data_IF_657617508550
#
_entry.id   IF_657617508550
#
_cell.length_a   1.000
_cell.length_b   1.000
_cell.length_c   1.000
_cell.angle_alpha   90.00
_cell.angle_beta   90.00
_cell.angle_gamma   90.00
#
_symmetry.space_group_name_H-M   'P 1'
#
loop_
_entity.id
_entity.type
_entity.pdbx_description
1 polymer ?
#
# COMPACT_ATOMS: atom_id res chain seq x y z
N UNK A 1 -14.78 20.15 4.16
CA UNK A 1 -14.98 19.04 5.17
C UNK A 1 -14.25 18.03 5.50
N UNK A 2 -13.51 17.75 6.72
CA UNK A 2 -13.04 16.77 7.11
C UNK A 2 -13.74 15.61 7.38
N UNK A 3 -14.32 14.37 6.62
CA UNK A 3 -14.69 13.16 6.96
C UNK A 3 -13.85 12.83 7.89
N UNK A 4 -15.31 12.24 9.01
CA UNK A 4 -14.74 11.79 10.29
C UNK A 4 -13.63 10.73 10.32
N UNK A 5 -12.66 10.02 10.53
CA UNK A 5 -11.88 9.22 11.22
C UNK A 5 -12.73 8.31 11.73
N UNK A 6 -13.44 7.51 10.97
CA UNK A 6 -14.39 6.44 11.42
C UNK A 6 -12.96 5.36 11.65
N UNK A 7 -13.35 5.10 12.99
CA UNK A 7 -12.68 3.74 13.80
C UNK A 7 -13.03 2.16 13.08
N UNK A 8 -12.44 2.51 11.51
CA UNK A 8 -12.11 1.42 10.91
C UNK A 8 -11.48 0.16 11.39
N UNK A 9 -12.18 -0.91 12.41
CA UNK A 9 -10.97 -1.67 13.05
C UNK A 9 -10.99 -3.04 12.44
N UNK A 10 -11.80 -3.11 10.83
CA UNK A 10 -11.89 -4.17 10.06
C UNK A 10 -11.15 -3.73 8.63
N UNK A 11 -10.01 -4.66 8.54
CA UNK A 11 -9.17 -4.50 7.15
C UNK A 11 -10.20 -4.34 6.26
N UNK A 12 -9.69 -3.36 5.22
CA UNK A 12 -10.60 -3.13 3.99
C UNK A 12 -10.41 -4.11 2.92
N UNK A 13 -11.34 -4.82 2.03
CA UNK A 13 -11.03 -5.42 1.05
C UNK A 13 -11.12 -4.80 -0.76
N UNK A 14 -9.87 -4.27 -1.07
CA UNK A 14 -9.53 -3.33 -1.56
C UNK A 14 -9.50 -4.08 -3.10
N UNK A 15 -10.49 -4.01 -4.22
CA UNK A 15 -10.13 -5.22 -6.01
C UNK A 15 -10.00 -4.59 -6.57
N UNK A 16 -9.37 -4.42 -7.74
CA UNK A 16 -8.86 -3.67 -9.30
C UNK A 16 -8.64 -2.64 -9.16
N UNK A 17 -7.89 -1.88 -8.63
CA UNK A 17 -6.72 -0.71 -8.50
C UNK A 17 -5.74 -0.56 -8.91
N UNK A 18 -6.16 0.93 -9.57
CA UNK A 18 -4.21 0.57 -9.92
C UNK A 18 -3.20 1.94 -9.18
N UNK A 19 -2.51 1.58 -8.28
CA UNK A 19 -1.32 2.24 -7.90
C UNK A 19 -0.04 2.55 -8.39
N UNK A 20 0.33 3.00 -8.15
CA UNK A 20 2.31 3.78 -7.96
C UNK A 20 2.67 2.86 -6.72
N UNK A 21 3.83 2.05 -7.57
CA UNK A 21 4.77 1.50 -6.48
C UNK A 21 6.13 2.55 -6.44
N UNK A 22 6.31 2.91 -5.11
CA UNK A 22 7.51 3.42 -4.85
C UNK A 22 8.33 2.98 -3.55
N UNK A 23 10.15 3.19 -3.75
CA UNK A 23 10.52 2.92 -2.28
C UNK A 23 11.59 4.01 -1.68
N UNK A 24 11.67 3.73 -0.23
CA UNK A 24 12.57 4.58 0.42
C UNK A 24 13.50 3.60 0.88
N UNK A 25 14.13 4.11 1.51
CA UNK A 25 15.26 3.34 2.36
C UNK A 25 15.39 4.15 3.86
N UNK A 26 14.86 3.30 4.83
CA UNK A 26 14.29 3.35 5.97
C UNK A 26 16.17 2.86 7.08
N UNK A 27 16.00 3.55 7.90
CA UNK A 27 17.05 3.19 9.16
C UNK A 27 16.10 2.58 9.77
N UNK A 28 16.67 1.23 10.16
CA UNK A 28 15.94 0.47 11.77
C UNK A 28 16.83 0.38 12.47
N UNK A 29 16.31 0.36 13.48
CA UNK A 29 17.15 0.33 15.18
C UNK A 29 18.35 -0.76 15.52
N UNK A 30 19.36 -1.29 14.29
CA UNK A 30 20.10 -2.34 14.32
C UNK A 30 21.34 -1.47 13.12
N UNK A 31 20.57 0.11 12.57
CA UNK A 31 21.53 1.11 11.53
C UNK A 31 21.41 -0.04 10.22
N UNK A 32 20.96 -0.99 10.26
CA UNK A 32 20.73 -1.09 8.94
C UNK A 32 19.64 -0.89 7.56
N UNK A 33 19.57 -0.34 6.38
CA UNK A 33 18.73 0.25 5.42
C UNK A 33 18.22 -0.86 5.12
N UNK A 34 16.86 -0.48 5.58
CA UNK A 34 15.65 -1.57 5.20
C UNK A 34 15.16 -0.96 3.85
N UNK A 35 14.41 -1.67 2.52
CA UNK A 35 13.50 -1.22 1.85
C UNK A 35 12.55 -1.26 2.23
N UNK A 36 12.12 0.04 2.37
CA UNK A 36 10.34 0.43 2.41
C UNK A 36 9.13 0.77 1.21
N UNK A 37 8.52 -0.46 0.67
CA UNK A 37 7.65 0.10 -0.47
C UNK A 37 6.49 0.65 -0.41
N UNK A 38 5.88 1.69 -0.76
CA UNK A 38 4.84 2.29 -0.54
C UNK A 38 4.08 2.69 -1.94
N UNK A 39 2.79 3.69 -1.41
CA UNK A 39 2.17 4.33 -2.83
C UNK A 39 1.50 5.44 -2.11
N UNK A 40 1.61 6.31 -3.19
CA UNK A 40 1.01 7.74 -2.78
C UNK A 40 -0.53 7.82 -2.99
N UNK A 41 -1.43 8.76 -2.50
CA UNK A 41 -2.52 9.45 -3.13
C UNK A 41 -3.56 8.03 -3.43
N UNK A 42 -3.34 7.24 -2.51
CA UNK A 42 -4.39 6.23 -2.77
C UNK A 42 -6.23 6.94 -2.20
N UNK A 43 -6.60 6.38 -3.11
CA UNK A 43 -8.18 6.69 -3.52
C UNK A 43 -8.92 5.36 -3.93
N UNK A 44 -10.11 4.93 -3.12
CA UNK A 44 -10.77 3.98 -2.89
C UNK A 44 -12.19 4.30 -2.36
N UNK A 45 -13.47 3.27 -3.28
CA UNK A 45 -14.64 3.69 -2.40
C UNK A 45 -14.91 2.47 -2.30
N UNK A 46 -15.09 2.57 -1.21
CA UNK A 46 -16.32 1.30 0.37
C UNK A 46 -17.37 1.87 0.94
N UNK A 47 -18.20 1.53 1.39
CA UNK A 47 -19.32 1.66 1.53
C UNK A 47 -20.15 2.84 1.75
N UNK A 48 -20.15 2.93 0.12
CA UNK A 48 -20.57 4.05 -0.53
C UNK A 48 -19.71 5.52 -0.05
N UNK A 49 -18.82 5.57 0.40
CA UNK A 49 -17.71 6.76 0.86
C UNK A 49 -16.50 6.74 0.09
N UNK A 50 -16.13 7.80 -0.64
CA UNK A 50 -14.39 8.44 -1.12
C UNK A 50 -14.06 8.18 0.78
N UNK A 51 -12.62 7.24 -0.06
CA UNK A 51 -11.51 7.40 0.58
C UNK A 51 -10.32 7.79 0.46
N UNK A 52 -9.44 8.84 1.03
CA UNK A 52 -8.43 9.23 0.09
C UNK A 52 -7.35 8.73 1.84
N UNK A 53 -6.26 7.94 1.02
CA UNK A 53 -4.69 7.80 1.71
C UNK A 53 -3.42 8.54 1.06
N UNK A 54 -2.98 9.62 1.98
CA UNK A 54 -2.21 10.24 1.35
C UNK A 54 -0.67 8.89 0.92
N UNK A 55 -0.62 8.20 1.97
CA UNK A 55 0.25 7.18 1.63
C UNK A 55 0.00 5.91 2.05
N UNK A 56 0.29 4.84 2.04
CA UNK A 56 0.01 3.24 2.60
C UNK A 56 1.19 2.84 2.45
N UNK A 57 1.77 2.21 3.07
CA UNK A 57 3.42 1.21 2.99
C UNK A 57 2.51 -0.55 2.28
N UNK A 58 3.04 -0.80 1.35
CA UNK A 58 2.92 -1.77 0.87
C UNK A 58 3.74 -3.60 0.81
N UNK A 59 3.00 -3.78 1.60
CA UNK A 59 3.43 -5.05 1.53
C UNK A 59 3.03 -6.60 0.54
N UNK A 60 3.75 -7.40 -0.04
CA UNK A 60 3.30 -8.64 -1.07
C UNK A 60 3.06 -9.77 -0.29
N UNK A 61 1.88 -10.40 -0.18
CA UNK A 61 1.76 -11.65 0.55
C UNK A 61 2.63 -12.90 -0.04
N UNK A 62 2.67 -12.69 -1.23
CA UNK A 62 3.33 -14.41 -1.53
C UNK A 62 4.61 -13.98 -2.65
N UNK A 63 5.22 -12.19 -2.36
CA UNK A 63 6.46 -12.86 -2.57
C UNK A 63 7.11 -12.37 -1.56
N UNK A 64 8.40 -13.42 -1.81
CA UNK A 64 9.32 -13.49 -0.62
C UNK A 64 9.51 -11.41 -0.40
N UNK A 65 10.02 -11.37 0.89
CA UNK A 65 9.94 -9.69 1.32
C UNK A 65 11.54 -9.80 1.13
N UNK A 66 12.10 -10.92 0.54
CA UNK A 66 13.66 -10.11 0.88
C UNK A 66 14.29 -10.25 -1.12
N UNK A 67 12.75 -10.60 -1.98
CA UNK A 67 13.25 -10.47 -3.25
C UNK A 67 12.10 -9.77 -4.23
N UNK A 68 11.76 -9.00 -3.47
CA UNK A 68 10.50 -7.53 -4.49
C UNK A 68 11.05 -7.28 -5.64
N UNK A 69 12.48 -7.06 -5.98
CA UNK A 69 13.14 -6.24 -7.15
C UNK A 69 13.08 -7.32 -8.60
N UNK A 70 12.44 -8.38 -8.29
CA UNK A 70 12.26 -9.27 -9.24
C UNK A 70 11.19 -9.00 -9.95
N UNK A 71 10.05 -8.30 -9.28
CA UNK A 71 8.85 -8.33 -9.75
C UNK A 71 8.47 -6.92 -9.88
N UNK A 72 9.21 -5.86 -9.52
CA UNK A 72 8.76 -4.48 -9.54
C UNK A 72 9.92 -3.36 -9.88
N UNK A 73 9.80 -2.55 -10.52
CA UNK A 73 10.44 -1.23 -10.08
C UNK A 73 9.88 -0.35 -9.60
N UNK A 74 10.85 0.83 -9.10
CA UNK A 74 10.22 1.88 -8.35
C UNK A 74 9.59 2.71 -9.42
N UNK A 75 8.74 3.24 -8.97
CA UNK A 75 7.14 4.17 -10.20
C UNK A 75 7.00 3.45 -11.15
N UNK A 76 7.02 2.43 -10.57
CA UNK A 76 6.05 1.38 -12.32
C UNK A 76 4.35 1.46 -11.58
N UNK A 77 3.67 1.49 -12.57
CA UNK A 77 2.34 1.23 -12.08
C UNK A 77 2.01 -0.32 -12.39
N UNK A 78 1.19 -0.96 -10.95
CA UNK A 78 0.49 -2.04 -11.22
C UNK A 78 -1.09 -2.19 -10.93
N UNK A 79 -1.96 -2.83 -11.47
CA UNK A 79 -3.06 -3.14 -11.76
C UNK A 79 -3.01 -4.43 -10.15
N UNK A 80 -3.89 -3.74 -9.09
CA UNK A 80 -3.93 -4.58 -8.01
C UNK A 80 -5.37 -5.40 -8.35
N UNK A 81 -5.38 -7.01 -8.18
CA UNK A 81 -7.01 -7.22 -8.37
C UNK A 81 -7.25 -7.59 -6.90
N UNK A 82 -6.19 -8.12 -6.32
CA UNK A 82 -6.79 -8.29 -4.66
C UNK A 82 -5.81 -7.63 -4.13
N UNK A 83 -6.32 -6.98 -2.49
CA UNK A 83 -5.53 -6.14 -1.70
C UNK A 83 -6.49 -6.00 -0.40
N UNK A 84 -5.54 -6.11 0.43
CA UNK A 84 -5.83 -5.80 1.99
C UNK A 84 -5.45 -4.33 2.80
N UNK A 85 -6.18 -3.86 2.78
CA UNK A 85 -5.65 -1.80 3.43
C UNK A 85 -6.07 -2.52 5.03
N UNK A 86 -5.03 -2.33 6.02
CA UNK A 86 -5.16 -1.88 6.92
C UNK A 86 -4.85 -0.73 7.92
N UNK A 87 -5.70 -0.35 8.52
CA UNK A 87 -5.54 1.53 8.92
C UNK A 87 -4.65 1.06 10.09
N UNK A 88 -3.85 2.15 10.36
CA UNK A 88 -3.00 2.12 11.63
C UNK A 88 -4.15 3.34 13.11
N UNK A 89 -4.24 2.40 13.91
CA UNK A 89 -5.04 3.22 14.74
C UNK A 89 -4.26 4.50 15.90
N UNK A 90 -2.94 3.76 16.13
CA UNK A 90 -1.92 4.59 16.73
C UNK A 90 -1.79 5.90 15.30
N UNK A 91 -1.25 6.81 15.73
CA UNK A 91 -0.78 8.02 15.04
C UNK A 91 1.01 8.12 14.99
N UNK A 92 1.62 7.03 15.02
CA UNK A 92 2.61 6.86 15.02
C UNK A 92 3.09 5.28 13.74
N UNK A 93 1.58 4.87 13.30
CA UNK A 93 1.92 3.61 11.99
C UNK A 93 1.14 4.02 11.35
N UNK A 94 2.00 3.76 10.28
CA UNK A 94 1.79 4.05 8.80
C UNK A 94 -0.06 2.90 8.44
N UNK A 95 -0.57 3.32 7.21
CA UNK A 95 -1.53 2.35 6.92
C UNK A 95 -0.62 1.46 6.31
N UNK A 96 -1.52 -0.18 6.48
CA UNK A 96 -0.41 -1.23 5.15
C UNK A 96 -1.78 -1.37 4.46
N UNK A 97 -1.08 -1.58 2.81
CA UNK A 97 -1.63 -2.23 1.99
C UNK A 97 -1.24 -3.29 1.54
N UNK A 98 -1.66 -4.88 1.80
CA UNK A 98 -1.23 -6.16 1.41
C UNK A 98 -1.53 -6.38 -0.02
N UNK A 99 -0.62 -6.55 -0.66
CA UNK A 99 -1.31 -7.31 -2.08
C UNK A 99 -0.96 -8.42 -2.01
N UNK A 100 -1.93 -8.99 -2.39
CA UNK A 100 -2.05 -10.99 -2.92
C UNK A 100 -1.83 -11.15 -4.39
N UNK A 101 -2.38 -10.25 -5.05
CA UNK A 101 -2.77 -10.42 -6.56
C UNK A 101 -2.47 -8.89 -7.24
N UNK A 102 -1.50 -9.22 -8.32
CA UNK A 102 -1.32 -7.80 -8.88
C UNK A 102 -0.68 -8.35 -10.58
N UNK A 103 -0.59 -7.33 -11.58
CA UNK A 103 0.33 -7.21 -12.98
C UNK A 103 0.58 -6.00 -12.74
N UNK A 104 1.36 -5.86 -13.84
CA UNK A 104 2.28 -4.98 -13.77
C UNK A 104 1.77 -4.10 -15.14
N UNK A 105 1.46 -2.74 -14.97
CA UNK A 105 1.42 -2.05 -16.22
C UNK A 105 2.29 -1.11 -16.71
N UNK A 106 2.74 -1.41 -18.08
CA UNK A 106 3.83 -0.30 -18.52
C UNK A 106 3.57 1.17 -19.00
N UNK A 107 2.34 1.42 -18.72
CA UNK A 107 2.27 2.69 -19.65
C UNK A 107 0.66 3.19 -18.69
N UNK A 108 0.31 4.52 -18.55
CA UNK A 108 -1.16 5.10 -18.33
C UNK A 108 -0.71 6.77 -19.01
#
# INVERSE_FOLDING_TARGET
MIKKKQNIKKPILLNNFVIKVQNRYIDTENQKKKREWFTTNLEFVFENDDYYIKEAIIKFDHIDDDNPEFFLQPGQFIKVFNGKLKFCENCNEKNILIIDKFQQEYER
#
